data_IF_595798951237
#
_entry.id   IF_595798951237
#
_cell.length_a   1.000
_cell.length_b   1.000
_cell.length_c   1.000
_cell.angle_alpha   90.00
_cell.angle_beta   90.00
_cell.angle_gamma   90.00
#
_symmetry.space_group_name_H-M   'P 1'
#
loop_
_entity.id
_entity.type
_entity.pdbx_description
1 polymer ?
#
# COMPACT_ATOMS: atom_id res chain seq x y z
N UNK A 1 -8.82 0.29 -18.86
CA UNK A 1 -7.76 1.10 -18.06
C UNK A 1 -8.11 0.58 -16.66
N UNK A 2 -6.18 0.59 -16.37
CA UNK A 2 -6.25 0.14 -15.22
C UNK A 2 -6.28 1.45 -14.36
N UNK A 3 -6.99 1.27 -13.18
CA UNK A 3 -7.24 1.99 -12.14
C UNK A 3 -6.73 1.95 -11.05
N UNK A 4 -5.61 3.38 -10.49
CA UNK A 4 -4.93 3.13 -8.98
C UNK A 4 -5.58 4.14 -8.10
N UNK A 5 -5.62 3.21 -7.04
CA UNK A 5 -5.75 4.56 -5.71
C UNK A 5 -4.24 4.51 -4.97
N UNK A 6 -4.39 5.93 -4.28
CA UNK A 6 -3.12 5.70 -2.99
C UNK A 6 -3.00 5.39 -1.98
N UNK A 7 -2.33 4.97 -1.05
CA UNK A 7 -2.52 4.09 0.15
C UNK A 7 -3.02 5.43 1.08
N UNK A 8 -2.75 6.85 0.98
CA UNK A 8 -3.20 7.81 1.88
C UNK A 8 -4.34 7.92 1.82
N UNK A 9 -5.59 7.50 0.58
CA UNK A 9 -6.91 7.37 0.50
C UNK A 9 -7.36 6.40 1.94
N UNK A 10 -6.58 5.95 2.76
CA UNK A 10 -7.35 4.49 3.66
C UNK A 10 -7.03 5.77 4.95
N UNK A 11 -7.49 5.41 6.25
CA UNK A 11 -7.42 5.54 7.45
C UNK A 11 -6.36 5.37 8.01
N UNK A 12 -5.51 6.13 9.03
CA UNK A 12 -3.95 6.00 9.56
C UNK A 12 -3.60 4.67 10.05
N UNK A 13 -3.05 3.79 9.76
CA UNK A 13 -2.47 2.45 10.31
C UNK A 13 -3.46 1.88 9.60
N UNK A 14 -4.00 1.48 8.42
CA UNK A 14 -4.50 0.87 7.92
C UNK A 14 -3.78 -0.51 7.47
N UNK A 15 -3.86 -1.75 7.67
CA UNK A 15 -2.99 -2.51 7.17
C UNK A 15 -2.91 -3.09 5.20
N UNK A 16 -2.14 -3.01 4.73
CA UNK A 16 -1.77 -3.83 3.52
C UNK A 16 -2.75 -4.58 3.28
N UNK A 17 -2.92 -5.14 3.90
CA UNK A 17 -3.85 -6.67 3.34
C UNK A 17 -5.34 -6.26 3.53
N UNK A 18 -6.01 -5.01 4.34
CA UNK A 18 -7.00 -4.89 4.47
C UNK A 18 -6.91 -3.56 2.85
N UNK A 19 -6.03 -2.94 3.04
CA UNK A 19 -5.96 -1.91 1.75
C UNK A 19 -6.23 -2.57 0.46
N UNK A 20 -5.54 -3.95 0.36
CA UNK A 20 -6.07 -4.70 -0.82
C UNK A 20 -7.19 -5.00 -1.08
N UNK A 21 -7.60 -5.89 0.01
CA UNK A 21 -8.83 -6.07 0.01
C UNK A 21 -9.96 -5.26 -0.19
N UNK A 22 -10.05 -4.25 0.11
CA UNK A 22 -11.05 -3.38 0.21
C UNK A 22 -10.92 -2.13 -1.29
N UNK A 23 -9.43 -2.56 -1.67
CA UNK A 23 -9.10 -1.70 -3.30
C UNK A 23 -9.58 -2.69 -4.36
N UNK A 24 -9.24 -4.00 -3.66
CA UNK A 24 -10.33 -4.85 -5.53
C UNK A 24 -11.86 -5.34 -4.87
N UNK A 25 -12.40 -5.22 -3.94
CA UNK A 25 -13.69 -4.88 -3.91
C UNK A 25 -14.43 -3.47 -4.55
N UNK A 26 -13.62 -2.75 -4.67
CA UNK A 26 -14.05 -1.25 -4.69
C UNK A 26 -13.61 -1.58 -6.47
N UNK A 27 -12.76 -2.59 -6.76
CA UNK A 27 -12.71 -2.26 -8.56
C UNK A 27 -11.65 -1.30 -8.60
N UNK A 28 -10.57 -1.20 -8.04
CA UNK A 28 -9.54 -0.76 -8.63
C UNK A 28 -8.61 -1.88 -8.63
N UNK A 29 -7.61 -1.79 -9.72
CA UNK A 29 -6.13 -2.67 -10.03
C UNK A 29 -5.13 -2.47 -9.57
N UNK A 30 -4.21 -1.28 -8.71
CA UNK A 30 -3.22 -1.36 -8.23
C UNK A 30 -3.35 -0.24 -7.16
N UNK A 31 -2.59 -0.36 -6.27
CA UNK A 31 -2.61 0.03 -4.57
C UNK A 31 -1.06 1.25 -5.29
N UNK A 32 -1.23 1.87 -4.94
CA UNK A 32 -0.25 3.05 -5.12
C UNK A 32 0.58 3.18 -3.24
N UNK A 33 1.68 2.64 -2.79
CA UNK A 33 2.36 2.84 -1.75
C UNK A 33 3.23 3.74 -1.46
N UNK A 34 2.98 4.79 -0.17
CA UNK A 34 3.31 5.71 0.34
C UNK A 34 5.02 5.40 1.27
N UNK A 35 5.63 5.84 0.95
CA UNK A 35 6.87 5.83 2.31
C UNK A 35 6.96 6.65 2.96
N UNK A 36 6.93 6.03 3.96
CA UNK A 36 6.50 6.12 5.77
C UNK A 36 8.47 6.52 6.85
N UNK A 37 8.20 6.89 7.80
CA UNK A 37 9.52 6.80 8.55
C UNK A 37 9.36 5.19 9.10
N UNK A 38 10.38 4.46 9.74
CA UNK A 38 10.20 3.58 10.12
C UNK A 38 9.50 2.97 11.04
N UNK A 39 8.88 2.13 10.63
CA UNK A 39 8.02 1.41 11.50
C UNK A 39 6.12 2.22 11.42
N UNK A 40 6.52 2.68 9.99
CA UNK A 40 4.73 2.83 9.56
C UNK A 40 4.72 1.82 8.35
N UNK A 41 3.16 1.62 8.38
CA UNK A 41 2.50 1.06 7.12
C UNK A 41 2.79 0.74 5.78
N UNK A 42 3.34 -0.09 5.27
CA UNK A 42 3.93 0.14 3.94
C UNK A 42 5.54 -0.09 3.49
N UNK A 43 6.15 0.77 2.67
CA UNK A 43 7.42 1.19 2.59
C UNK A 43 7.75 2.11 3.61
N UNK A 44 9.48 1.59 3.85
CA UNK A 44 9.96 2.93 4.85
C UNK A 44 10.91 2.73 3.95
N UNK A 45 12.14 4.00 4.38
CA UNK A 45 13.20 4.28 3.37
C UNK A 45 14.39 3.31 3.53
N UNK A 46 14.30 2.54 4.55
CA UNK A 46 15.27 1.27 4.91
C UNK A 46 14.38 0.45 4.57
N UNK A 47 13.05 0.22 3.58
CA UNK A 47 13.00 -1.01 2.49
C UNK A 47 13.73 -1.47 1.60
N UNK A 48 14.09 -2.61 1.72
CA UNK A 48 15.15 -3.08 0.49
C UNK A 48 14.24 -3.38 -0.65
N UNK A 49 14.56 -3.54 -1.96
CA UNK A 49 14.10 -4.27 -3.29
C UNK A 49 13.53 -5.40 -2.98
N UNK A 50 14.27 -6.39 -2.27
CA UNK A 50 13.71 -7.63 -1.64
C UNK A 50 12.66 -7.36 -0.92
N UNK A 51 13.02 -6.78 -0.09
CA UNK A 51 11.09 -6.47 1.14
C UNK A 51 9.90 -5.87 0.06
N UNK A 52 10.42 -5.27 -0.83
CA UNK A 52 9.36 -4.89 -1.38
C UNK A 52 8.73 -5.68 -2.49
N UNK A 53 9.05 -6.48 -2.68
CA UNK A 53 9.21 -7.32 -3.66
C UNK A 53 8.11 -8.66 -3.73
N UNK A 54 7.95 -8.42 -1.87
CA UNK A 54 7.74 -9.64 -1.66
C UNK A 54 5.85 -8.88 -0.59
N UNK A 55 5.56 -7.68 -0.92
CA UNK A 55 4.74 -7.02 -0.95
C UNK A 55 3.63 -7.39 -2.30
#
# INVERSE_FOLDING_TARGET
MRKGINQWCFPEGAGLEEIFRVSSDAGYDAVELNLYEAGGVGLAMETTAAEAERI
#
